data_IF_387299053254
#
_entry.id   IF_387299053254
#
_cell.length_a   1.000
_cell.length_b   1.000
_cell.length_c   1.000
_cell.angle_alpha   90.00
_cell.angle_beta   90.00
_cell.angle_gamma   90.00
#
_symmetry.space_group_name_H-M   'P 1'
#
loop_
_entity.id
_entity.type
_entity.pdbx_description
1 polymer ?
#
# COMPACT_ATOMS: atom_id res chain seq x y z
N UNK A 1 -4.01 2.48 -14.61
CA UNK A 1 -3.53 2.84 -13.22
C UNK A 1 -3.90 1.29 -13.32
N UNK A 2 -2.31 0.51 -12.13
CA UNK A 2 -3.35 -0.77 -12.10
C UNK A 2 -2.86 -1.05 -10.27
N UNK A 3 -3.76 -1.84 -10.11
CA UNK A 3 -4.09 -1.72 -8.47
C UNK A 3 -3.43 -3.18 -8.05
N UNK A 4 -2.37 -3.06 -7.28
CA UNK A 4 -1.88 -4.64 -6.65
C UNK A 4 -1.91 -4.21 -5.32
N UNK A 5 -3.41 -4.28 -4.87
CA UNK A 5 -3.63 -4.91 -3.20
C UNK A 5 -3.85 -6.58 -3.50
N UNK A 6 -2.91 -7.41 -2.70
CA UNK A 6 -3.35 -8.61 -2.67
C UNK A 6 -3.09 -9.02 -1.56
N UNK A 7 -3.98 -10.10 -0.68
CA UNK A 7 -3.54 -10.98 0.44
C UNK A 7 -2.55 -11.87 0.43
N UNK A 8 -2.15 -11.99 -0.74
CA UNK A 8 -0.83 -13.14 -1.25
C UNK A 8 0.28 -12.24 -0.41
N UNK A 9 0.57 -12.19 0.42
CA UNK A 9 1.98 -11.48 1.02
C UNK A 9 3.48 -11.97 0.55
N UNK A 10 3.66 -13.25 0.59
CA UNK A 10 4.12 -13.62 -0.42
C UNK A 10 5.10 -13.43 -1.71
N UNK A 11 3.89 -13.52 -2.53
CA UNK A 11 3.79 -12.98 -3.80
C UNK A 11 4.39 -11.21 -4.49
N UNK A 12 3.82 -10.45 -2.87
CA UNK A 12 3.72 -8.96 -3.06
C UNK A 12 4.93 -8.27 -3.76
N UNK A 13 6.06 -8.61 -3.05
CA UNK A 13 7.22 -8.38 -3.35
C UNK A 13 8.30 -8.24 -4.37
N UNK A 14 7.85 -9.59 -4.74
CA UNK A 14 8.24 -10.44 -6.13
C UNK A 14 7.53 -9.67 -7.43
N UNK A 15 6.42 -9.38 -7.32
CA UNK A 15 5.10 -8.89 -8.10
C UNK A 15 5.45 -7.17 -8.43
N UNK A 16 6.10 -6.60 -7.12
CA UNK A 16 6.42 -5.27 -7.19
C UNK A 16 7.74 -5.18 -7.79
N UNK A 17 8.82 -6.22 -7.36
CA UNK A 17 10.30 -6.13 -8.25
C UNK A 17 9.97 -6.70 -9.58
N UNK A 18 9.21 -7.40 -9.88
CA UNK A 18 9.03 -8.24 -11.43
C UNK A 18 8.38 -6.99 -11.87
N UNK A 19 7.06 -5.93 -11.58
CA UNK A 19 6.27 -4.83 -12.27
C UNK A 19 7.87 -3.83 -12.55
N UNK A 20 8.50 -3.32 -11.90
CA UNK A 20 9.32 -2.89 -11.95
C UNK A 20 10.75 -2.42 -13.21
N UNK A 21 11.11 -4.08 -12.90
CA UNK A 21 11.91 -4.48 -14.37
C UNK A 21 11.28 -4.44 -15.81
N UNK A 22 9.58 -4.29 -15.41
CA UNK A 22 9.26 -3.99 -16.63
C UNK A 22 9.03 -2.62 -17.13
N UNK A 23 9.27 -1.25 -16.22
CA UNK A 23 9.29 -0.16 -16.60
C UNK A 23 11.23 0.43 -17.74
N UNK A 24 10.72 1.00 -18.40
CA UNK A 24 11.97 1.48 -18.86
C UNK A 24 12.73 2.54 -18.19
N UNK A 25 14.09 2.57 -17.80
CA UNK A 25 15.24 3.55 -17.45
C UNK A 25 14.31 4.91 -17.63
N UNK A 26 14.07 5.73 -16.44
CA UNK A 26 13.62 7.11 -15.82
C UNK A 26 11.70 6.89 -16.11
N UNK A 27 11.03 5.93 -15.87
CA UNK A 27 9.50 5.41 -16.15
C UNK A 27 9.49 5.64 -14.62
N UNK A 28 8.33 5.58 -14.34
CA UNK A 28 7.87 6.02 -12.86
C UNK A 28 7.13 4.70 -12.38
N UNK A 29 7.05 4.85 -11.13
CA UNK A 29 6.30 3.78 -10.45
C UNK A 29 5.14 4.21 -9.58
N UNK A 30 4.29 4.38 -9.65
CA UNK A 30 3.16 4.57 -8.30
C UNK A 30 2.31 3.71 -7.93
N UNK A 31 2.83 3.24 -6.69
CA UNK A 31 2.14 2.41 -5.79
C UNK A 31 1.03 2.84 -4.92
N UNK A 32 -0.44 2.35 -5.06
CA UNK A 32 -1.53 3.22 -3.93
C UNK A 32 -1.80 2.07 -3.19
N UNK A 33 -1.38 1.54 -1.41
CA UNK A 33 -1.98 1.06 -0.88
C UNK A 33 -2.97 1.20 0.92
N UNK A 34 -3.05 0.49 1.38
CA UNK A 34 -3.52 1.31 2.99
C UNK A 34 -2.62 1.23 3.77
N UNK A 35 -2.56 2.47 4.26
CA UNK A 35 -1.45 3.14 5.38
C UNK A 35 -1.79 2.49 6.55
N UNK A 36 -3.36 2.33 7.02
CA UNK A 36 -3.61 1.70 8.15
C UNK A 36 -4.84 0.51 7.85
N UNK A 37 -4.83 -0.66 8.74
CA UNK A 37 -6.56 -1.22 8.50
C UNK A 37 -8.17 -0.74 8.28
N UNK A 38 -8.53 -0.95 7.39
CA UNK A 38 -9.79 0.01 7.70
C UNK A 38 -10.49 -0.35 8.85
N UNK A 39 -10.85 1.03 9.28
CA UNK A 39 -11.77 1.41 11.05
C UNK A 39 -12.72 0.10 11.20
N UNK A 40 -13.65 -0.43 10.11
CA UNK A 40 -14.34 -1.44 10.50
C UNK A 40 -13.82 -2.57 10.17
N UNK A 41 -12.64 -2.85 10.23
CA UNK A 41 -12.24 -4.39 9.96
C UNK A 41 -12.06 -4.94 11.35
N UNK A 42 -11.58 -4.17 12.62
CA UNK A 42 -11.45 -4.16 13.48
C UNK A 42 -12.19 -5.65 13.93
N UNK A 43 -13.38 -5.72 14.28
CA UNK A 43 -14.13 -6.53 14.52
C UNK A 43 -14.26 -8.33 14.00
N UNK A 44 -13.48 -8.36 12.61
CA UNK A 44 -13.63 -9.65 12.32
C UNK A 44 -12.12 -10.30 12.76
N UNK A 45 -11.53 -9.84 13.55
CA UNK A 45 -9.91 -10.36 13.68
C UNK A 45 -9.72 -10.29 15.17
N UNK A 46 -8.97 -11.24 15.71
CA UNK A 46 -8.92 -11.43 17.10
C UNK A 46 -7.74 -10.52 17.09
N UNK A 47 -7.03 -9.79 18.57
CA UNK A 47 -5.85 -9.30 18.54
C UNK A 47 -4.25 -9.68 18.28
N UNK A 48 -4.10 -10.85 18.19
CA UNK A 48 -2.94 -11.64 17.45
C UNK A 48 -3.18 -10.88 15.60
N UNK A 49 -4.73 -11.66 15.53
CA UNK A 49 -4.83 -11.61 14.17
C UNK A 49 -4.31 -9.93 13.25
N UNK A 50 -5.24 -8.88 14.03
CA UNK A 50 -5.17 -7.64 13.50
C UNK A 50 -3.71 -7.13 14.01
N UNK A 51 -2.93 -7.57 14.80
CA UNK A 51 -1.51 -7.12 15.04
C UNK A 51 -0.89 -7.58 14.13
N UNK A 52 -0.72 -8.46 13.68
CA UNK A 52 0.03 -9.43 12.58
C UNK A 52 -0.39 -8.97 11.14
N UNK A 53 -1.91 -8.24 10.81
CA UNK A 53 -2.01 -7.58 9.45
C UNK A 53 -1.95 -6.48 9.61
N UNK A 54 -2.08 -5.61 11.00
CA UNK A 54 -1.31 -3.97 10.56
C UNK A 54 0.32 -3.98 10.37
N UNK A 55 0.81 -5.21 10.92
CA UNK A 55 2.52 -5.31 10.80
C UNK A 55 2.70 -5.42 9.53
N UNK A 56 1.87 -5.69 8.51
CA UNK A 56 1.90 -6.69 7.35
C UNK A 56 2.00 -5.45 6.25
N UNK A 57 1.00 -4.21 6.59
CA UNK A 57 0.96 -2.97 5.55
C UNK A 57 2.35 -2.24 5.45
N UNK A 58 2.13 -2.06 4.48
CA UNK A 58 3.44 -1.00 3.71
C UNK A 58 3.65 0.00 4.24
N UNK A 59 4.59 0.60 4.23
CA UNK A 59 5.51 1.92 5.12
C UNK A 59 5.64 2.89 4.32
N UNK A 60 6.20 4.08 5.01
CA UNK A 60 6.89 5.75 4.67
C UNK A 60 8.26 4.97 3.93
N UNK A 61 8.60 4.49 4.71
CA UNK A 61 10.16 3.92 4.60
C UNK A 61 10.05 2.17 4.23
N UNK A 62 9.38 1.35 4.23
CA UNK A 62 9.31 0.01 3.49
C UNK A 62 9.02 -0.11 2.04
N UNK A 63 8.11 0.86 1.56
CA UNK A 63 7.71 0.51 0.33
C UNK A 63 8.35 1.41 -0.87
N UNK A 64 9.04 2.86 -0.02
CA UNK A 64 9.78 3.33 -1.36
C UNK A 64 11.27 2.08 -1.64
N UNK A 65 11.48 1.65 -0.26
CA UNK A 65 13.08 0.99 -0.48
C UNK A 65 13.22 -0.60 -1.24
N UNK A 66 11.47 -0.84 -1.12
CA UNK A 66 11.47 -2.23 -2.16
C UNK A 66 11.04 -1.40 -3.63
N UNK A 67 10.63 -0.40 -4.16
CA UNK A 67 10.84 -0.22 -5.49
C UNK A 67 12.00 0.27 -5.98
N UNK A 68 13.07 1.06 -4.71
CA UNK A 68 14.45 1.38 -5.31
C UNK A 68 14.13 1.88 -6.21
N UNK A 69 14.70 3.55 -6.52
CA UNK A 69 15.16 4.64 -7.24
C UNK A 69 14.98 6.08 -6.65
N UNK A 70 14.37 6.92 -7.43
CA UNK A 70 14.50 8.08 -6.89
C UNK A 70 13.13 8.15 -6.27
N UNK A 71 13.38 8.59 -5.20
CA UNK A 71 11.58 8.86 -4.51
C UNK A 71 10.97 10.05 -5.48
N UNK A 72 10.01 10.10 -5.79
CA UNK A 72 9.52 11.58 -6.39
C UNK A 72 8.07 11.76 -5.32
N UNK A 73 7.71 10.39 -4.78
CA UNK A 73 6.58 10.73 -3.56
C UNK A 73 6.78 9.95 -2.48
N UNK A 74 6.35 10.54 -1.49
CA UNK A 74 5.90 9.38 -0.35
C UNK A 74 4.94 9.94 0.80
N UNK A 75 3.97 9.73 0.87
CA UNK A 75 3.18 10.25 1.68
C UNK A 75 1.76 9.45 1.96
N UNK A 76 0.89 9.68 3.09
CA UNK A 76 0.06 9.20 3.49
C UNK A 76 -1.13 10.30 3.39
N UNK A 77 -2.26 9.52 2.77
CA UNK A 77 -3.53 10.40 2.30
C UNK A 77 -4.85 10.22 2.46
N UNK A 78 -5.45 11.09 3.25
CA UNK A 78 -6.75 10.57 3.94
C UNK A 78 -7.76 10.44 2.86
N UNK A 79 -8.85 9.55 2.77
CA UNK A 79 -9.81 9.59 2.05
C UNK A 79 -10.95 9.04 2.75
N UNK A 80 -11.95 9.97 2.55
CA UNK A 80 -13.55 9.73 3.13
C UNK A 80 -14.34 8.51 1.74
N UNK A 81 -14.70 7.74 2.69
CA UNK A 81 -15.68 6.71 1.99
C UNK A 81 -16.87 6.44 2.70
N UNK A 82 -17.98 5.88 2.19
CA UNK A 82 -18.72 5.03 3.03
C UNK A 82 -18.67 3.74 3.44
N UNK A 83 -18.80 3.49 5.27
CA UNK A 83 -18.34 2.29 5.62
C UNK A 83 -19.52 1.15 5.18
N UNK A 84 -19.19 -0.19 5.18
CA UNK A 84 -20.30 -1.20 5.35
C UNK A 84 -21.88 -0.71 5.62
N UNK A 85 -22.13 0.16 6.75
CA UNK A 85 -23.29 0.64 6.96
C UNK A 85 -23.78 1.76 6.17
N UNK A 86 -23.12 2.18 5.59
CA UNK A 86 -22.93 3.44 4.31
C UNK A 86 -23.23 4.78 5.21
N UNK A 87 -22.37 4.84 6.57
CA UNK A 87 -21.73 5.79 7.68
C UNK A 87 -20.65 6.30 6.71
N UNK A 88 -20.22 7.48 6.70
CA UNK A 88 -18.83 8.25 6.61
C UNK A 88 -17.90 7.30 7.42
N UNK A 89 -16.82 7.31 6.56
CA UNK A 89 -15.31 6.96 7.34
C UNK A 89 -14.04 7.26 6.85
N UNK A 90 -13.03 7.09 7.47
CA UNK A 90 -11.39 7.67 6.53
C UNK A 90 -11.27 6.73 6.53
N UNK A 91 -10.60 6.02 5.80
CA UNK A 91 -8.96 5.40 5.04
C UNK A 91 -8.05 6.21 4.97
N UNK A 92 -6.80 5.67 4.96
CA UNK A 92 -5.51 6.63 5.11
C UNK A 92 -4.30 5.38 4.03
N UNK A 93 -4.27 6.15 2.93
CA UNK A 93 -3.90 5.39 1.87
C UNK A 93 -2.76 5.97 1.89
N UNK A 94 -1.31 4.85 1.82
CA UNK A 94 0.16 5.10 1.57
C UNK A 94 0.32 5.37 -0.32
N UNK A 95 0.75 6.56 -0.60
CA UNK A 95 1.21 6.80 -2.02
C UNK A 95 2.35 7.25 -2.06
N UNK A 96 3.29 6.45 -3.26
CA UNK A 96 4.60 5.98 -3.19
C UNK A 96 4.69 6.09 -4.76
N UNK A 97 5.73 6.89 -5.27
CA UNK A 97 6.16 7.28 -6.56
C UNK A 97 7.65 7.30 -6.47
N UNK A 98 8.15 6.26 -6.65
CA UNK A 98 9.86 6.25 -7.42
C UNK A 98 9.56 5.87 -8.73
N UNK A 99 11.05 7.18 -9.48
CA UNK A 99 11.21 6.90 -10.39
C UNK A 99 12.46 5.50 -11.09
N UNK A 100 12.65 5.26 -11.71
CA UNK A 100 13.67 3.81 -11.96
C UNK A 100 14.66 4.90 -13.11
N UNK A 101 16.05 4.46 -12.26
CA UNK A 101 17.31 4.73 -12.63
C UNK A 101 17.24 4.31 -14.30
#
# INVERSE_FOLDING_TARGET
MSFLHTNVVAEREELLQAARNLLHPGGVFLTVSHAQMPPWARENFTDEQWEARTRALPTLESEPALLSGEVLLAEVWDRTVADPSGQPAVLEDLVVAVRRP
#
